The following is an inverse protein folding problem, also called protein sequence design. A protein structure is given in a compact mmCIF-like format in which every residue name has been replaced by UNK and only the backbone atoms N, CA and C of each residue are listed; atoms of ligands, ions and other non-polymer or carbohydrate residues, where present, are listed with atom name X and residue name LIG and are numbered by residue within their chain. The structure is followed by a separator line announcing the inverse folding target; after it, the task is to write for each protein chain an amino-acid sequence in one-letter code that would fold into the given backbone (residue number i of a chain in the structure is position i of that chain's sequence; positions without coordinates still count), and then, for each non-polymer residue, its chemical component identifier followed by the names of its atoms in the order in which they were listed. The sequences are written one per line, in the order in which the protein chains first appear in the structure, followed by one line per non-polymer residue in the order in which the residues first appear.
data_IF_829631579335
#
_entry.id   IF_829631579335
#
_cell.length_a   1.000
_cell.length_b   1.000
_cell.length_c   1.000
_cell.angle_alpha   90.00
_cell.angle_beta   90.00
_cell.angle_gamma   90.00
#
_symmetry.space_group_name_H-M   'P 1'
#
loop_
_entity.id
_entity.type
_entity.pdbx_description
1 polymer ?
#
# COMPACT_ATOMS: atom_id res chain seq x y z
N UNK A 1 -22.70 -25.69 2.25
CA UNK A 1 -21.76 -25.31 1.32
C UNK A 1 -22.00 -23.55 1.47
N UNK A 2 -23.77 -23.26 1.49
CA UNK A 2 -23.28 -21.96 1.85
C UNK A 2 -22.83 -21.04 3.32
N UNK A 3 -22.43 -21.39 4.10
CA UNK A 3 -22.09 -20.98 5.21
C UNK A 3 -20.90 -19.87 5.18
N UNK A 4 -19.34 -20.52 4.12
CA UNK A 4 -18.70 -20.06 4.15
C UNK A 4 -18.61 -18.70 2.85
N UNK A 5 -19.88 -18.44 2.29
CA UNK A 5 -20.15 -17.08 1.37
C UNK A 5 -20.94 -16.16 2.21
N UNK A 6 -21.82 -16.62 3.42
CA UNK A 6 -22.02 -16.00 3.86
C UNK A 6 -21.15 -14.95 4.82
N UNK A 7 -20.62 -15.68 5.19
CA UNK A 7 -19.15 -15.64 6.10
C UNK A 7 -18.11 -14.17 5.49
N UNK A 8 -17.96 -14.92 4.27
CA UNK A 8 -16.99 -13.78 3.58
C UNK A 8 -17.70 -12.76 3.03
N UNK A 9 -19.00 -12.30 2.73
CA UNK A 9 -19.82 -11.48 2.57
C UNK A 9 -20.06 -10.53 3.82
N UNK A 10 -20.70 -11.72 4.99
CA UNK A 10 -20.07 -10.56 6.29
C UNK A 10 -19.13 -9.61 6.49
N UNK A 11 -18.39 -10.09 6.49
CA UNK A 11 -16.20 -9.91 6.70
C UNK A 11 -16.66 -8.77 5.82
N UNK A 12 -16.49 -8.40 4.57
CA UNK A 12 -16.63 -7.73 3.65
C UNK A 12 -17.28 -6.40 4.11
N UNK A 13 -18.27 -6.94 4.59
CA UNK A 13 -19.06 -5.61 4.67
C UNK A 13 -18.42 -4.84 6.27
N UNK A 14 -17.94 -5.72 7.48
CA UNK A 14 -17.25 -5.24 8.55
C UNK A 14 -16.06 -4.38 7.87
N UNK A 15 -15.01 -4.82 7.44
CA UNK A 15 -14.13 -3.86 6.74
C UNK A 15 -14.92 -2.63 5.91
N UNK A 16 -15.78 -2.46 5.22
CA UNK A 16 -16.66 -1.83 5.33
C UNK A 16 -16.68 -0.18 5.69
N UNK A 17 -17.68 -1.13 6.69
CA UNK A 17 -18.20 -0.12 7.73
C UNK A 17 -17.07 0.63 8.97
N UNK A 18 -16.15 -0.07 8.91
CA UNK A 18 -15.08 0.12 9.31
C UNK A 18 -13.96 1.45 8.85
N UNK A 19 -13.89 1.29 7.66
CA UNK A 19 -12.97 2.57 6.36
C UNK A 19 -13.67 3.21 6.21
N UNK A 20 -15.25 2.97 6.50
CA UNK A 20 -16.16 4.08 6.35
C UNK A 20 -16.25 5.39 7.50
N UNK A 21 -16.31 4.32 8.93
CA UNK A 21 -16.29 5.34 9.84
C UNK A 21 -14.42 5.86 10.43
N UNK A 22 -13.97 5.36 9.34
CA UNK A 22 -12.41 5.65 10.04
C UNK A 22 -11.96 7.20 9.12
N UNK A 23 -12.90 6.98 7.79
CA UNK A 23 -12.06 8.29 6.72
C UNK A 23 -13.56 9.49 7.05
N UNK A 24 -14.83 8.99 8.35
CA UNK A 24 -15.80 10.34 8.75
C UNK A 24 -14.96 10.85 9.62
N UNK A 25 -14.10 10.10 10.41
CA UNK A 25 -13.16 10.71 11.40
C UNK A 25 -12.29 11.52 11.10
N UNK A 26 -10.99 11.26 9.75
CA UNK A 26 -10.86 11.78 9.18
C UNK A 26 -11.31 13.53 8.46
N UNK A 27 -12.56 13.02 7.91
CA UNK A 27 -13.29 14.19 7.42
C UNK A 27 -13.33 15.16 8.53
N UNK A 28 -13.90 14.86 9.96
CA UNK A 28 -14.18 15.80 10.92
C UNK A 28 -13.24 16.37 11.90
N UNK A 29 -11.67 15.78 11.34
CA UNK A 29 -10.26 15.94 12.12
C UNK A 29 -9.44 15.77 11.31
N UNK A 30 -8.85 16.82 10.42
CA UNK A 30 -8.43 16.59 9.44
C UNK A 30 -6.97 16.30 9.89
N UNK A 31 -6.25 16.79 11.11
CA UNK A 31 -4.91 16.63 11.62
C UNK A 31 -5.46 15.33 12.57
N UNK A 32 -5.76 14.40 12.25
CA UNK A 32 -5.77 12.91 12.40
C UNK A 32 -5.26 12.86 14.05
N UNK A 33 -6.29 13.49 15.09
CA UNK A 33 -5.69 13.53 16.34
C UNK A 33 -6.01 11.81 16.81
N UNK A 34 -6.66 11.06 16.07
CA UNK A 34 -7.19 9.64 16.40
C UNK A 34 -6.45 8.67 15.92
N UNK A 35 -5.90 9.04 15.26
CA UNK A 35 -4.46 8.30 14.12
C UNK A 35 -5.25 7.11 13.59
N UNK A 36 -6.50 7.28 12.91
CA UNK A 36 -7.29 6.79 12.18
C UNK A 36 -6.68 6.73 10.85
N UNK A 37 -5.54 7.94 10.21
CA UNK A 37 -4.89 7.50 9.19
C UNK A 37 -3.66 6.23 9.07
N UNK A 38 -3.75 5.53 10.36
CA UNK A 38 -2.80 4.77 10.17
C UNK A 38 -3.18 3.54 10.08
N UNK A 39 -4.74 3.30 10.11
CA UNK A 39 -5.71 1.74 9.54
C UNK A 39 -5.91 1.57 8.82
N UNK A 40 -6.70 3.06 7.93
CA UNK A 40 -7.07 3.05 6.37
C UNK A 40 -6.41 2.24 5.61
N UNK A 41 -5.24 2.49 4.71
CA UNK A 41 -4.57 2.08 3.99
C UNK A 41 -4.87 -0.01 3.97
N UNK A 42 -4.32 -0.58 6.01
CA UNK A 42 -4.35 -1.67 5.21
C UNK A 42 -6.15 -2.41 5.11
N UNK A 43 -7.29 -1.31 5.56
CA UNK A 43 -8.55 -1.60 5.19
C UNK A 43 -8.50 -1.20 3.24
N UNK A 44 -8.28 -0.55 3.25
CA UNK A 44 -8.62 -0.09 1.23
C UNK A 44 -7.92 -1.86 0.81
N UNK A 45 -6.38 -2.05 1.41
CA UNK A 45 -6.01 -3.02 0.67
C UNK A 45 -6.86 -4.46 0.55
N UNK A 46 -7.28 -4.06 1.88
CA UNK A 46 -8.34 -5.83 1.86
C UNK A 46 -9.13 -5.65 1.14
N UNK A 47 -10.31 -4.37 0.82
CA UNK A 47 -11.07 -4.09 -0.23
C UNK A 47 -10.84 -3.87 -1.62
N UNK A 48 -9.53 -4.48 -2.06
CA UNK A 48 -8.93 -3.96 -3.43
C UNK A 48 -8.50 -2.28 -3.71
N UNK A 49 -9.04 -1.95 -2.67
CA UNK A 49 -9.14 -0.48 -3.22
C UNK A 49 -7.25 0.00 -3.09
N UNK A 50 -6.37 -0.72 -4.17
CA UNK A 50 -5.20 -0.18 -3.97
C UNK A 50 -4.62 1.00 -4.81
N UNK A 51 -5.03 1.54 -5.45
CA UNK A 51 -5.01 2.87 -6.11
C UNK A 51 -5.59 3.56 -5.00
N UNK A 52 -6.81 3.96 -4.68
CA UNK A 52 -7.27 4.65 -3.52
C UNK A 52 -6.12 4.72 -2.41
N UNK A 53 -5.52 3.44 -2.05
CA UNK A 53 -5.10 3.51 -0.81
C UNK A 53 -3.60 3.67 -1.67
N UNK A 54 -3.02 3.75 -2.54
CA UNK A 54 -1.95 4.76 -3.09
C UNK A 54 -2.08 6.57 -2.98
N UNK A 55 -3.63 6.68 -3.60
CA UNK A 55 -3.68 8.32 -3.58
C UNK A 55 -3.73 8.47 -2.48
N UNK A 56 -3.98 7.80 -1.35
CA UNK A 56 -4.36 8.13 0.08
C UNK A 56 -2.84 8.43 0.15
N UNK A 57 -2.09 7.18 0.79
CA UNK A 57 -1.25 7.54 0.93
C UNK A 57 -0.14 8.71 0.59
N UNK A 58 -0.40 8.83 -0.69
CA UNK A 58 0.51 10.34 -1.30
C UNK A 58 0.02 11.36 -0.77
N UNK A 59 -1.39 11.48 -0.55
CA UNK A 59 -1.55 13.00 -0.23
C UNK A 59 -1.03 13.07 0.86
N UNK A 60 -1.14 11.71 2.22
CA UNK A 60 -0.12 12.26 3.17
C UNK A 60 0.94 12.44 2.97
N UNK A 61 1.57 11.76 2.08
CA UNK A 61 3.49 12.24 2.12
C UNK A 61 3.16 13.46 1.77
N UNK A 62 2.46 14.32 1.05
CA UNK A 62 2.79 15.58 0.24
C UNK A 62 2.85 16.43 0.92
N UNK A 63 1.65 16.18 1.57
CA UNK A 63 0.84 17.58 2.22
C UNK A 63 1.35 17.70 3.57
N UNK A 64 2.16 16.53 4.12
CA UNK A 64 3.10 16.23 5.80
C UNK A 64 3.94 17.42 5.70
N UNK A 65 4.46 17.57 4.15
CA UNK A 65 5.80 18.76 3.97
C UNK A 65 5.65 20.25 3.57
N UNK A 66 4.06 20.19 3.43
CA UNK A 66 3.47 21.49 2.83
C UNK A 66 3.07 21.90 4.88
N UNK A 67 4.10 22.52 4.84
CA UNK A 67 4.11 23.42 6.84
C UNK A 67 3.47 24.30 6.58
N UNK A 68 2.51 25.32 4.88
CA UNK A 68 1.60 26.35 5.11
C UNK A 68 0.44 25.44 4.73
N UNK A 69 0.05 24.14 5.54
CA UNK A 69 -1.55 23.69 4.79
C UNK A 69 -1.86 23.79 6.55
N UNK A 70 -3.05 24.48 6.60
CA UNK A 70 -3.91 24.36 7.88
C UNK A 70 -5.11 23.16 7.96
N UNK A 71 -4.78 22.88 8.84
CA UNK A 71 -5.48 21.51 9.12
C UNK A 71 -7.36 21.64 9.54
N UNK A 72 -7.36 23.25 10.35
CA UNK A 72 -8.24 23.62 10.78
C UNK A 72 -9.19 24.35 9.41
N UNK A 73 -8.27 24.59 8.25
CA UNK A 73 -9.33 25.17 7.14
C UNK A 73 -10.19 24.30 6.59
N UNK A 74 -11.66 24.05 6.49
CA UNK A 74 -12.22 22.91 5.69
C UNK A 74 -12.44 23.43 4.36
N UNK A 75 -12.01 24.71 3.91
CA UNK A 75 -12.26 25.19 2.84
C UNK A 75 -10.80 24.79 1.59
N UNK A 76 -9.67 24.10 2.11
CA UNK A 76 -8.81 23.46 1.58
C UNK A 76 -8.63 22.17 0.55
N UNK A 77 -8.42 21.56 -0.24
CA UNK A 77 -8.35 20.60 -0.78
C UNK A 77 -7.60 19.40 0.25
N UNK A 78 -9.08 18.62 0.80
CA UNK A 78 -8.74 17.05 1.26
C UNK A 78 -8.43 15.95 0.40
N UNK A 79 -7.06 15.31 0.50
CA UNK A 79 -7.26 13.90 -0.20
C UNK A 79 -8.10 13.60 -1.69
N UNK A 80 -7.55 14.98 -1.85
CA UNK A 80 -7.78 15.34 -3.42
C UNK A 80 -7.28 14.24 -4.74
N UNK A 81 -6.31 14.01 -3.99
CA UNK A 81 -5.34 13.46 -5.50
C UNK A 81 -6.12 11.93 -5.94
N UNK A 82 -5.90 11.69 -7.16
CA UNK A 82 -6.48 10.61 -7.81
C UNK A 82 -5.66 10.03 -8.79
N UNK A 83 -5.65 8.77 -8.90
CA UNK A 83 -5.07 8.25 -10.30
C UNK A 83 -3.53 8.29 -10.25
N UNK A 84 -2.87 8.64 -9.07
CA UNK A 84 -1.58 8.78 -8.94
C UNK A 84 -1.34 7.76 -9.43
N UNK A 85 0.18 8.09 -10.17
CA UNK A 85 1.02 7.31 -10.83
C UNK A 85 1.84 6.42 -9.94
N UNK A 86 1.46 4.77 -10.30
CA UNK A 86 2.43 4.17 -8.97
C UNK A 86 3.97 4.14 -9.42
N UNK A 87 4.21 4.43 -10.83
CA UNK A 87 5.70 4.07 -11.14
C UNK A 87 6.43 5.34 -10.29
N UNK A 88 6.11 5.82 -10.33
CA UNK A 88 7.13 7.15 -9.48
C UNK A 88 7.61 6.50 -8.11
N UNK A 89 9.08 8.01 -8.06
CA UNK A 89 9.84 7.45 -7.28
C UNK A 89 9.39 7.44 -5.16
N UNK A 90 9.59 6.41 -4.36
CA UNK A 90 9.45 6.43 -3.13
C UNK A 90 10.11 7.29 -2.49
N UNK A 91 10.28 8.50 -2.72
CA UNK A 91 11.32 9.37 -1.96
C UNK A 91 9.97 10.78 -1.60
N UNK A 92 8.93 10.57 -2.07
CA UNK A 92 7.73 11.61 -1.42
C UNK A 92 7.51 11.08 0.19
N UNK A 93 7.38 9.32 -0.32
CA UNK A 93 6.70 8.61 0.92
C UNK A 93 8.56 8.80 2.18
N UNK A 94 9.23 8.90 1.83
CA UNK A 94 10.42 8.17 2.93
C UNK A 94 10.62 9.48 3.57
N UNK A 95 10.84 10.04 4.51
CA UNK A 95 11.76 10.72 5.49
C UNK A 95 12.71 10.69 5.11
N UNK A 96 13.70 11.23 4.44
CA UNK A 96 15.42 11.34 4.87
C UNK A 96 15.38 12.37 6.11
N UNK A 97 16.78 11.03 6.80
CA UNK A 97 16.88 11.61 8.51
C UNK A 97 18.18 12.58 7.88
N UNK A 98 17.40 14.14 7.24
CA UNK A 98 18.36 15.27 7.48
C UNK A 98 17.72 16.03 9.13
N UNK A 99 18.41 16.07 10.08
CA UNK A 99 18.26 16.93 11.00
C UNK A 99 17.52 18.02 10.62
N UNK A 100 16.36 17.69 11.73
CA UNK A 100 15.49 18.32 12.20
C UNK A 100 14.94 17.91 13.36
N UNK A 101 15.72 17.92 14.55
CA UNK A 101 15.12 16.96 15.78
C UNK A 101 13.48 17.67 16.39
N UNK A 102 12.98 18.73 15.68
CA UNK A 102 11.91 19.50 16.50
C UNK A 102 11.04 19.09 15.84
N UNK A 103 10.61 18.20 14.70
CA UNK A 103 9.44 18.19 14.01
C UNK A 103 9.15 16.50 14.41
N UNK A 104 10.20 15.69 15.09
CA UNK A 104 10.55 14.26 15.44
C UNK A 104 9.08 13.77 16.54
N UNK A 105 8.85 15.26 17.30
CA UNK A 105 8.00 14.81 18.32
C UNK A 105 6.76 15.30 18.22
N UNK A 106 6.22 15.90 16.75
CA UNK A 106 4.93 16.27 16.55
C UNK A 106 4.73 15.55 15.24
N UNK A 107 3.89 14.28 15.50
CA UNK A 107 2.70 13.33 14.62
C UNK A 107 2.81 13.43 13.64
N UNK A 108 3.93 13.36 12.92
CA UNK A 108 3.72 13.57 11.03
C UNK A 108 4.85 12.03 10.27
N UNK A 109 5.32 11.43 11.05
CA UNK A 109 6.41 10.31 10.77
C UNK A 109 5.46 8.73 10.13
N UNK A 110 6.16 8.68 8.97
CA UNK A 110 5.76 7.26 7.98
C UNK A 110 5.60 6.37 9.03
N UNK A 111 4.18 5.82 9.41
CA UNK A 111 4.07 4.89 10.56
C UNK A 111 3.93 3.55 9.73
N UNK A 112 4.77 3.15 10.55
CA UNK A 112 4.89 1.71 9.94
C UNK A 112 4.00 1.08 8.87
N UNK A 113 2.44 1.55 9.51
CA UNK A 113 1.31 0.98 8.92
C UNK A 113 1.37 1.59 6.83
N UNK A 114 2.24 2.77 7.05
CA UNK A 114 2.00 3.42 5.82
C UNK A 114 2.98 2.51 4.74
N UNK A 115 4.23 2.82 5.39
CA UNK A 115 5.06 1.75 4.79
C UNK A 115 5.15 0.95 4.59
N UNK A 116 4.56 -0.43 5.08
CA UNK A 116 3.76 -1.73 4.88
C UNK A 116 2.77 -1.70 3.81
N UNK A 117 1.84 -0.44 3.71
CA UNK A 117 0.54 -0.63 2.64
C UNK A 117 0.97 -0.35 1.71
N UNK A 118 2.34 0.47 1.46
CA UNK A 118 3.61 1.35 0.00
C UNK A 118 3.63 -0.21 -0.48
N UNK A 119 4.14 -0.72 0.51
CA UNK A 119 5.57 -2.25 0.29
C UNK A 119 4.33 -3.38 -0.53
N UNK A 120 3.10 -3.21 0.39
CA UNK A 120 2.12 -4.30 -0.48
C UNK A 120 1.87 -3.69 -1.82
N UNK A 121 1.31 -2.54 -2.16
CA UNK A 121 0.85 -2.04 -2.89
C UNK A 121 2.12 -2.13 -4.18
N UNK A 122 3.17 -1.61 -4.16
CA UNK A 122 4.35 -2.11 -4.62
C UNK A 122 4.26 -3.85 -5.33
N UNK A 123 4.59 -4.38 -4.61
CA UNK A 123 4.12 -5.85 -4.38
C UNK A 123 3.46 -6.53 -5.17
N UNK A 124 1.74 -5.76 -5.28
CA UNK A 124 0.90 -6.48 -6.23
C UNK A 124 1.36 -5.54 -7.56
N UNK A 125 2.07 -4.38 -7.41
CA UNK A 125 1.92 -3.62 -9.04
C UNK A 125 2.98 -4.52 -9.87
N UNK A 126 4.01 -4.89 -8.69
CA UNK A 126 5.15 -5.70 -9.54
C UNK A 126 4.86 -7.05 -9.98
N UNK A 127 4.22 -7.70 -9.24
CA UNK A 127 3.04 -8.91 -9.93
C UNK A 127 2.37 -9.05 -11.13
N UNK A 128 1.52 -7.67 -11.22
CA UNK A 128 0.67 -7.34 -12.17
C UNK A 128 1.81 -7.17 -13.38
N UNK A 129 2.77 -6.31 -13.24
CA UNK A 129 3.66 -6.11 -14.32
C UNK A 129 4.62 -7.61 -14.63
N UNK A 130 4.96 -8.59 -14.16
CA UNK A 130 5.13 -10.17 -14.35
C UNK A 130 4.29 -10.85 -15.03
N UNK A 131 2.63 -10.55 -14.31
CA UNK A 131 1.38 -11.07 -15.06
C UNK A 131 1.30 -10.64 -16.43
N UNK A 132 1.22 -9.66 -16.71
CA UNK A 132 1.05 -8.55 -18.34
C UNK A 132 2.60 -8.68 -18.86
N UNK A 133 3.36 -8.01 -18.20
CA UNK A 133 4.73 -8.33 -19.25
C UNK A 133 5.75 -9.04 -18.94
N UNK A 134 5.87 -9.86 -18.12
CA UNK A 134 6.78 -10.97 -17.79
C UNK A 134 7.51 -11.33 -19.04
N UNK A 135 8.56 -11.79 -19.49
CA UNK A 135 9.50 -12.57 -20.20
C UNK A 135 8.75 -13.82 -20.59
N UNK A 136 8.35 -13.20 -22.19
CA UNK A 136 8.00 -14.61 -22.95
C UNK A 136 8.52 -16.13 -22.54
N UNK A 137 8.34 -17.02 -21.71
CA UNK A 137 8.69 -17.74 -20.94
C UNK A 137 9.67 -18.51 -19.37
N UNK A 138 9.22 -17.05 -18.93
CA UNK A 138 8.96 -16.93 -17.35
C UNK A 138 8.08 -17.86 -17.38
N UNK A 139 7.08 -17.72 -17.35
CA UNK A 139 6.19 -18.77 -17.17
C UNK A 139 6.29 -20.75 -17.11
N UNK A 140 7.05 -20.60 -17.97
CA UNK A 140 7.67 -21.99 -18.99
C UNK A 140 9.03 -22.44 -18.41
N UNK A 141 9.60 -22.16 -17.69
CA UNK A 141 10.50 -21.67 -17.06
C UNK A 141 10.72 -21.87 -15.39
N UNK A 142 9.33 -20.90 -14.90
CA UNK A 142 9.31 -21.28 -13.28
C UNK A 142 8.94 -22.78 -12.90
N UNK A 143 9.00 -22.58 -11.30
CA UNK A 143 9.00 -23.72 -10.76
C UNK A 143 7.64 -24.41 -10.83
N UNK A 144 7.06 -24.98 -10.34
CA UNK A 144 5.22 -25.05 -10.18
C UNK A 144 4.96 -24.25 -8.87
N UNK A 145 5.75 -24.32 -7.70
CA UNK A 145 5.27 -23.20 -6.78
C UNK A 145 5.46 -21.77 -7.25
N UNK A 146 6.06 -20.91 -8.64
CA UNK A 146 5.91 -19.88 -8.83
C UNK A 146 4.73 -19.79 -10.02
N UNK A 147 4.29 -20.73 -10.65
CA UNK A 147 3.53 -20.99 -11.77
C UNK A 147 2.19 -20.94 -10.69
N UNK A 148 1.81 -21.43 -9.62
CA UNK A 148 0.70 -21.65 -8.71
C UNK A 148 0.47 -19.65 -8.51
N UNK A 149 1.70 -19.62 -8.16
CA UNK A 149 1.46 -18.05 -7.43
C UNK A 149 1.27 -17.29 -8.78
N UNK A 150 1.74 -17.44 -9.74
CA UNK A 150 1.16 -16.74 -10.90
C UNK A 150 0.12 -16.83 -11.77
N UNK A 151 -0.72 -17.93 -11.43
CA UNK A 151 -1.87 -18.44 -11.73
C UNK A 151 -2.99 -17.32 -10.98
N UNK A 152 -2.51 -17.83 -9.67
CA UNK A 152 -3.75 -16.98 -8.42
C UNK A 152 -3.70 -15.44 -8.93
N UNK A 153 -2.50 -14.99 -9.39
CA UNK A 153 -2.04 -13.52 -10.05
C UNK A 153 -2.62 -13.25 -11.23
N UNK A 154 -3.04 -14.45 -11.97
CA UNK A 154 -4.54 -13.46 -13.02
C UNK A 154 -5.42 -12.92 -12.31
N UNK A 155 -6.10 -13.40 -11.15
CA UNK A 155 -6.94 -12.48 -10.33
C UNK A 155 -6.84 -10.60 -10.08
N UNK A 156 -5.13 -10.36 -10.11
CA UNK A 156 -4.75 -9.33 -9.99
C UNK A 156 -4.73 -8.35 -11.69
N UNK A 157 -5.06 -8.68 -12.72
CA UNK A 157 -5.37 -8.35 -14.22
C UNK A 157 -7.10 -7.21 -13.93
N UNK A 158 -7.50 -7.38 -13.02
CA UNK A 158 -8.90 -7.09 -12.65
C UNK A 158 -8.92 -5.59 -11.33
N UNK A 159 -7.83 -5.83 -10.80
CA UNK A 159 -7.17 -4.70 -9.73
C UNK A 159 -7.85 -3.42 -10.39
N UNK A 160 -7.80 -2.28 -9.45
CA UNK A 160 -7.63 -0.82 -9.75
C UNK A 160 -6.21 -0.31 -9.77
N UNK A 161 -5.45 -0.85 -9.34
CA UNK A 161 -3.82 -0.78 -10.07
C UNK A 161 -3.55 -1.02 -11.36
N UNK A 162 -4.26 -2.44 -11.88
CA UNK A 162 -4.12 -2.68 -13.23
C UNK A 162 -5.05 -1.73 -14.28
N UNK A 163 -5.98 -1.34 -14.10
CA UNK A 163 -6.53 -0.43 -14.79
C UNK A 163 -5.89 1.23 -14.51
N UNK A 164 -5.11 2.00 -13.65
CA UNK A 164 -4.96 2.79 -13.69
C UNK A 164 -3.87 2.89 -15.38
N UNK A 165 -4.24 4.33 -15.91
CA UNK A 165 -3.40 4.50 -17.20
C UNK A 165 -2.56 4.15 -17.21
N UNK A 166 -1.32 4.32 -16.07
CA UNK A 166 -0.05 4.91 -16.28
C UNK A 166 0.77 3.70 -16.12
N UNK A 167 -0.15 2.61 -15.74
CA UNK A 167 0.05 1.02 -15.78
C UNK A 167 -0.52 0.07 -16.98
N UNK A 168 -1.41 0.46 -17.01
CA UNK A 168 -2.18 0.37 -18.19
C UNK A 168 -1.93 0.74 -19.72
N UNK A 169 -1.21 1.29 -20.16
CA UNK A 169 -0.74 1.63 -21.55
C UNK A 169 0.59 1.58 -21.58
N UNK A 170 1.34 0.67 -20.42
CA UNK A 170 2.88 0.13 -20.75
C UNK A 170 3.07 -0.67 -21.59
N UNK A 171 3.73 -0.29 -22.97
CA UNK A 171 4.28 -1.45 -23.43
C UNK A 171 5.16 -2.49 -22.77
N UNK A 172 5.14 -3.95 -23.77
CA UNK A 172 6.30 -4.66 -22.79
C UNK A 172 7.80 -4.17 -22.40
N UNK A 173 8.27 -3.46 -23.86
CA UNK A 173 9.27 -3.00 -23.83
C UNK A 173 9.56 -1.52 -22.46
N UNK A 174 8.53 -0.76 -22.57
CA UNK A 174 8.72 0.00 -21.12
C UNK A 174 8.55 -0.35 -20.11
N UNK A 175 8.07 -1.74 -20.39
CA UNK A 175 7.19 -2.36 -18.75
C UNK A 175 8.76 -2.80 -17.59
N UNK A 176 9.57 -3.52 -19.04
CA UNK A 176 11.01 -4.20 -18.16
C UNK A 176 11.63 -3.15 -17.23
N UNK A 177 12.04 -1.76 -17.52
CA UNK A 177 12.67 -1.17 -16.85
C UNK A 177 11.96 -0.91 -15.64
N UNK A 178 10.65 -0.61 -15.51
CA UNK A 178 9.68 0.12 -14.24
C UNK A 178 9.70 -1.61 -13.34
N UNK A 179 10.09 -2.60 -14.00
CA UNK A 179 9.88 -3.86 -13.16
C UNK A 179 11.04 -3.86 -12.19
N UNK A 180 12.28 -3.86 -12.94
CA UNK A 180 13.30 -3.51 -12.18
C UNK A 180 13.56 -2.36 -11.27
N UNK A 181 12.73 -1.38 -11.50
CA UNK A 181 12.44 -0.53 -10.32
C UNK A 181 11.50 -0.47 -9.49
N UNK A 182 10.73 -1.29 -9.62
CA UNK A 182 9.81 -1.58 -8.38
C UNK A 182 10.15 -2.85 -7.34
N UNK A 183 11.10 -3.71 -8.04
CA UNK A 183 11.88 -4.51 -6.98
C UNK A 183 13.06 -3.99 -6.68
N UNK A 184 13.80 -2.46 -6.89
CA UNK A 184 14.34 -1.79 -6.24
C UNK A 184 13.53 -1.08 -5.28
N UNK A 185 12.58 -0.53 -5.30
CA UNK A 185 12.18 0.43 -4.46
C UNK A 185 11.08 -0.91 -3.38
N UNK A 186 10.79 -1.74 -4.03
CA UNK A 186 10.09 -2.98 -2.83
C UNK A 186 11.59 -3.01 -1.79
N UNK A 187 12.25 -3.53 -1.89
CA UNK A 187 13.71 -3.88 -1.47
C UNK A 187 13.70 -2.84 -0.22
N UNK A 188 13.95 -1.07 -0.82
CA UNK A 188 14.26 0.02 0.13
C UNK A 188 13.30 0.01 1.02
N UNK A 189 11.94 0.02 0.47
CA UNK A 189 11.02 -0.28 1.70
C UNK A 189 10.46 -1.30 2.92
N UNK A 190 10.98 -2.10 2.38
CA UNK A 190 11.23 -3.53 3.72
C UNK A 190 12.48 -3.29 4.39
N UNK A 191 13.26 -2.63 3.89
CA UNK A 191 14.44 -2.44 5.14
C UNK A 191 14.26 -1.35 5.47
N UNK A 192 13.20 -0.46 5.14
CA UNK A 192 12.69 0.66 5.98
C UNK A 192 12.08 0.19 7.04
N UNK A 193 10.63 -0.54 6.78
CA UNK A 193 9.69 -1.46 7.57
C UNK A 193 10.30 -2.33 8.51
N UNK A 194 11.62 -2.91 8.22
CA UNK A 194 12.34 -3.56 9.11
C UNK A 194 13.37 -3.01 10.11
N UNK A 195 13.89 -1.63 10.17
CA UNK A 195 14.51 -0.73 10.38
C UNK A 195 13.38 -0.51 11.87
N UNK A 196 12.27 -0.22 11.05
CA UNK A 196 11.35 0.42 12.53
C UNK A 196 10.57 -0.86 12.89
N UNK A 197 10.41 -1.47 12.43
CA UNK A 197 10.01 -2.66 13.00
C UNK A 197 10.63 -3.93 12.84
N UNK A 198 11.68 -4.87 13.45
CA UNK A 198 12.29 -5.85 12.87
C UNK A 198 11.21 -6.89 12.66
N UNK A 199 10.69 -7.34 13.45
CA UNK A 199 9.60 -8.56 13.91
C UNK A 199 8.59 -8.83 12.57
N UNK A 200 8.30 -7.74 12.28
CA UNK A 200 6.95 -7.23 11.32
C UNK A 200 6.87 -8.26 10.51
N UNK A 201 7.87 -8.24 9.76
CA UNK A 201 7.75 -9.19 8.12
C UNK A 201 7.49 -10.79 8.33
N UNK A 202 8.31 -10.74 9.65
CA UNK A 202 8.17 -12.58 10.17
C UNK A 202 6.63 -12.94 10.64
N UNK A 203 6.39 -11.77 11.33
CA UNK A 203 4.86 -12.15 12.12
C UNK A 203 3.98 -11.76 11.54
N UNK A 204 4.06 -11.41 9.72
CA UNK A 204 3.23 -10.83 9.28
C UNK A 204 3.02 -12.65 7.68
N UNK A 205 3.81 -13.12 7.71
CA UNK A 205 4.13 -14.32 6.90
C UNK A 205 3.83 -15.79 8.01
N UNK A 206 4.02 -15.57 9.30
CA UNK A 206 3.91 -16.98 9.91
C UNK A 206 3.46 -16.34 11.42
N UNK A 207 1.91 -15.59 11.44
CA UNK A 207 1.68 -15.27 12.62
C UNK A 207 1.15 -16.05 14.12
N UNK A 208 1.17 -17.68 13.37
CA UNK A 208 0.96 -18.63 14.38
C UNK A 208 1.87 -18.90 15.28
N UNK A 209 3.52 -19.14 14.54
CA UNK A 209 4.56 -19.42 15.14
C UNK A 209 4.91 -18.48 16.86
N UNK A 210 4.58 -17.43 16.48
CA UNK A 210 4.95 -15.85 17.56
C UNK A 210 3.79 -16.26 18.16
N UNK A 211 2.36 -16.36 18.17
CA UNK A 211 1.25 -16.36 18.83
C UNK A 211 0.89 -17.18 19.81
N UNK A 212 1.71 -18.62 19.74
CA UNK A 212 2.07 -19.98 19.80
C UNK A 212 3.21 -20.18 21.04
N UNK A 213 3.88 -18.53 20.72
CA UNK A 213 5.24 -19.24 21.72
C UNK A 213 4.78 -18.70 22.79
N UNK A 214 5.40 -19.21 23.89
CA UNK A 214 5.46 -18.79 25.61
C UNK A 214 6.03 -18.00 25.37
N UNK A 215 5.30 -16.86 26.87
CA UNK A 215 6.44 -15.75 27.03
C UNK A 215 7.49 -16.22 27.58
#
# INVERSE_FOLDING_TARGET
MNSRLHYRAALTFVVHLQLDTLMENLRLCRGDSTRSKDMVPGLMIRLNKDQECYDFLKWWATISKNLQYDWDDETLPYLGIKNANLLEPIDPFLLETSSELFFVVMHHQPHLAHTVALTLVKIKLYFIFLATHGTNGAYETATERYRKIMDEMVELRDSTIARNPHVANLTCFEAQPEIQKAKAQIRKLYEIANKINRYFWQELIDPDESLNSAP
#
